data_IF_999310775029
#
_entry.id   IF_999310775029
#
_cell.length_a   1.000
_cell.length_b   1.000
_cell.length_c   1.000
_cell.angle_alpha   90.00
_cell.angle_beta   90.00
_cell.angle_gamma   90.00
#
_symmetry.space_group_name_H-M   'P 1'
#
loop_
_entity.id
_entity.type
_entity.pdbx_description
1 polymer ?
#
# COMPACT_ATOMS: atom_id res chain seq x y z
N UNK A 1 -83.18 0.07 -14.20
CA UNK A 1 -82.81 -0.27 -15.54
C UNK A 1 -81.29 0.29 -15.14
N UNK A 2 -80.59 -0.27 -14.81
CA UNK A 2 -79.19 -0.90 -15.60
C UNK A 2 -78.35 0.08 -16.45
N UNK A 3 -77.21 0.04 -15.97
CA UNK A 3 -76.20 -0.90 -16.14
C UNK A 3 -74.82 -0.44 -15.83
N UNK A 4 -74.36 -1.02 -14.99
CA UNK A 4 -72.62 -1.34 -14.51
C UNK A 4 -71.82 -1.41 -15.78
N UNK A 5 -70.58 -0.65 -16.01
CA UNK A 5 -69.41 -0.67 -16.84
C UNK A 5 -68.01 -0.45 -15.96
N UNK A 6 -67.70 -1.86 -16.10
CA UNK A 6 -66.40 -1.83 -15.35
C UNK A 6 -65.16 -1.76 -16.00
N UNK A 7 -64.33 -1.13 -15.63
CA UNK A 7 -63.27 -0.19 -16.29
C UNK A 7 -62.73 -1.72 -15.98
N UNK A 8 -61.10 -2.56 -17.06
CA UNK A 8 -60.28 -2.95 -16.82
C UNK A 8 -58.88 -2.36 -16.43
N UNK A 9 -58.35 -2.52 -15.18
CA UNK A 9 -57.12 -1.82 -15.29
C UNK A 9 -55.90 -3.36 -15.70
N UNK A 10 -55.15 -2.43 -16.80
CA UNK A 10 -54.16 -3.35 -16.96
C UNK A 10 -53.17 -3.11 -16.08
N UNK A 11 -52.91 -3.81 -15.73
CA UNK A 11 -51.71 -4.34 -14.88
C UNK A 11 -49.87 -4.30 -16.03
N UNK A 12 -49.61 -3.42 -16.07
CA UNK A 12 -47.77 -3.35 -17.09
C UNK A 12 -46.91 -4.52 -16.53
N UNK A 13 -46.49 -5.19 -17.66
CA UNK A 13 -46.09 -6.42 -17.43
C UNK A 13 -44.82 -6.55 -16.32
N UNK A 14 -44.97 -7.66 -15.45
CA UNK A 14 -43.80 -7.34 -14.27
C UNK A 14 -42.77 -7.81 -14.92
N UNK A 15 -41.46 -6.58 -15.51
CA UNK A 15 -40.16 -6.99 -15.98
C UNK A 15 -39.21 -7.73 -14.84
N UNK A 16 -39.43 -8.94 -14.97
CA UNK A 16 -38.28 -9.80 -14.00
C UNK A 16 -36.96 -9.11 -14.31
N UNK A 17 -36.03 -9.07 -13.00
CA UNK A 17 -34.53 -8.52 -13.12
C UNK A 17 -34.19 -8.73 -14.29
N UNK A 18 -33.53 -8.78 -15.15
CA UNK A 18 -32.21 -9.36 -16.08
C UNK A 18 -30.97 -9.82 -14.90
N UNK A 19 -30.74 -11.67 -15.26
CA UNK A 19 -30.55 -12.53 -14.68
C UNK A 19 -28.48 -11.64 -14.61
N UNK A 20 -28.00 -11.27 -13.46
CA UNK A 20 -26.64 -10.79 -12.98
C UNK A 20 -25.92 -11.28 -13.86
N UNK A 21 -25.06 -11.11 -14.68
CA UNK A 21 -24.14 -11.89 -15.19
C UNK A 21 -22.97 -12.43 -14.68
N UNK A 22 -23.50 -13.60 -14.84
CA UNK A 22 -22.64 -14.50 -13.89
C UNK A 22 -21.05 -14.77 -14.03
N UNK A 23 -20.19 -13.70 -13.90
CA UNK A 23 -19.24 -13.92 -13.88
C UNK A 23 -18.06 -14.95 -13.87
N UNK A 24 -17.13 -15.45 -14.57
CA UNK A 24 -16.49 -17.08 -13.95
C UNK A 24 -15.99 -17.34 -12.86
N UNK A 25 -16.74 -18.68 -12.17
CA UNK A 25 -16.64 -18.92 -11.31
C UNK A 25 -15.56 -18.37 -10.32
N UNK A 26 -15.61 -17.20 -9.54
CA UNK A 26 -14.14 -16.97 -8.84
C UNK A 26 -13.79 -15.46 -9.00
N UNK A 27 -13.78 -14.89 -10.15
CA UNK A 27 -13.99 -13.80 -9.84
C UNK A 27 -14.61 -12.56 -9.23
N UNK A 28 -14.53 -11.50 -8.83
CA UNK A 28 -15.64 -10.48 -7.94
C UNK A 28 -16.23 -9.81 -8.83
N UNK A 29 -16.59 -10.06 -10.00
CA UNK A 29 -17.42 -9.31 -11.01
C UNK A 29 -17.18 -8.43 -11.51
N UNK A 30 -17.70 -7.28 -12.25
CA UNK A 30 -16.61 -6.77 -13.21
C UNK A 30 -15.57 -5.48 -12.31
N UNK A 31 -14.61 -5.54 -12.95
CA UNK A 31 -13.23 -5.06 -12.32
C UNK A 31 -13.08 -3.60 -13.28
N UNK A 32 -12.39 -2.98 -12.39
CA UNK A 32 -11.36 -1.71 -12.59
C UNK A 32 -10.05 -1.70 -12.89
N UNK A 33 -9.30 -1.61 -13.68
CA UNK A 33 -7.92 -0.98 -14.05
C UNK A 33 -7.67 -0.21 -13.98
N UNK A 34 -7.03 0.76 -12.69
CA UNK A 34 -6.26 1.70 -12.41
C UNK A 34 -5.08 1.50 -12.67
N UNK A 35 -4.60 2.11 -13.76
CA UNK A 35 -3.14 2.25 -14.39
C UNK A 35 -2.40 3.40 -14.19
N UNK A 36 -1.55 2.96 -14.19
CA UNK A 36 -0.20 4.13 -13.92
C UNK A 36 0.79 4.00 -15.15
N UNK A 37 0.52 5.19 -16.45
CA UNK A 37 1.18 4.84 -17.31
C UNK A 37 2.54 5.12 -17.55
N UNK A 38 3.22 5.48 -16.60
CA UNK A 38 4.33 6.23 -16.24
C UNK A 38 5.49 5.21 -15.33
N UNK A 39 4.76 3.65 -14.72
CA UNK A 39 5.77 3.02 -13.46
C UNK A 39 6.21 2.29 -14.58
N UNK A 40 7.27 1.99 -13.57
CA UNK A 40 8.19 0.75 -14.27
C UNK A 40 9.07 1.30 -15.58
N UNK A 41 9.39 2.47 -15.30
CA UNK A 41 10.07 2.94 -16.45
C UNK A 41 9.50 2.45 -18.36
N UNK A 42 8.19 2.66 -18.29
CA UNK A 42 7.77 2.22 -19.63
C UNK A 42 6.83 0.70 -19.67
N UNK A 43 7.90 -0.25 -18.55
CA UNK A 43 7.25 -1.35 -18.99
C UNK A 43 5.61 -1.98 -19.06
N UNK A 44 5.28 -0.40 -18.69
CA UNK A 44 3.19 -0.57 -18.83
C UNK A 44 2.78 -0.88 -20.09
N UNK A 45 3.89 -0.20 -21.11
CA UNK A 45 3.17 0.05 -22.37
C UNK A 45 3.32 -1.60 -23.31
N UNK A 46 4.13 -2.27 -22.58
CA UNK A 46 4.10 -3.67 -22.87
C UNK A 46 3.61 -4.98 -22.32
N UNK A 47 3.50 -4.70 -21.05
CA UNK A 47 2.63 -5.43 -19.83
C UNK A 47 0.97 -5.10 -20.22
N UNK A 48 0.77 -3.97 -20.38
CA UNK A 48 -1.01 -3.74 -20.10
C UNK A 48 -1.23 -4.43 -20.93
N UNK A 49 -1.31 -4.55 -22.69
CA UNK A 49 -1.94 -5.62 -23.78
C UNK A 49 -1.94 -7.00 -23.66
N UNK A 50 -0.96 -7.68 -22.89
CA UNK A 50 -0.62 -8.75 -22.41
C UNK A 50 -1.73 -9.33 -21.28
N UNK A 51 -2.11 -8.24 -19.85
CA UNK A 51 -2.65 -8.69 -19.01
C UNK A 51 -4.19 -8.58 -19.22
N UNK A 52 -4.55 -7.24 -20.09
CA UNK A 52 -6.24 -6.96 -20.84
C UNK A 52 -6.46 -8.59 -21.54
N UNK A 53 -5.65 -8.85 -22.61
CA UNK A 53 -5.67 -10.04 -23.29
C UNK A 53 -6.13 -11.48 -22.58
N UNK A 54 -5.24 -11.80 -21.57
CA UNK A 54 -4.98 -12.34 -21.07
C UNK A 54 -6.70 -12.50 -19.87
N UNK A 55 -6.84 -11.45 -18.98
CA UNK A 55 -8.09 -11.25 -18.34
C UNK A 55 -9.84 -11.31 -19.46
N UNK A 56 -9.63 -11.09 -20.50
CA UNK A 56 -10.56 -10.95 -21.37
C UNK A 56 -10.77 -12.84 -21.73
N UNK A 57 -9.50 -13.42 -21.95
CA UNK A 57 -9.55 -14.76 -22.49
C UNK A 57 -10.18 -15.80 -21.30
N UNK A 58 -10.23 -14.64 -20.02
CA UNK A 58 -10.39 -16.03 -18.57
C UNK A 58 -11.54 -14.71 -18.55
N UNK A 59 -12.41 -14.18 -19.16
CA UNK A 59 -13.67 -13.88 -19.27
C UNK A 59 -14.02 -12.89 -17.77
N UNK A 60 -13.26 -12.20 -17.42
CA UNK A 60 -13.07 -11.35 -16.60
C UNK A 60 -13.87 -9.51 -17.39
N UNK A 61 -15.11 -9.18 -17.16
CA UNK A 61 -15.61 -8.04 -17.42
C UNK A 61 -14.76 -6.78 -16.63
N UNK A 62 -14.06 -6.14 -17.48
CA UNK A 62 -13.29 -4.74 -16.73
C UNK A 62 -13.14 -3.63 -17.96
N UNK A 63 -12.84 -2.45 -17.24
CA UNK A 63 -12.60 -1.43 -17.62
C UNK A 63 -11.48 -0.89 -17.25
N UNK A 64 -10.87 0.64 -18.19
CA UNK A 64 -9.22 0.64 -17.82
C UNK A 64 -9.43 2.31 -17.55
N UNK A 65 -9.03 2.60 -16.63
CA UNK A 65 -8.73 4.22 -16.10
C UNK A 65 -7.19 4.30 -15.68
N UNK A 66 -6.94 5.44 -16.45
CA UNK A 66 -5.45 5.64 -16.32
C UNK A 66 -5.11 7.23 -15.53
N UNK A 67 -4.11 6.78 -15.03
CA UNK A 67 -3.82 7.89 -14.00
C UNK A 67 -2.87 9.56 -14.31
N UNK A 68 -3.43 10.06 -13.98
CA UNK A 68 -2.49 11.54 -14.57
C UNK A 68 -1.35 12.07 -13.25
N UNK A 69 -1.96 11.92 -12.33
CA UNK A 69 -1.42 12.26 -10.66
C UNK A 69 -1.32 11.24 -9.50
N UNK A 70 -0.35 11.22 -8.53
CA UNK A 70 -0.61 10.57 -7.51
C UNK A 70 -2.40 10.80 -7.20
N UNK A 71 -2.67 12.00 -6.88
CA UNK A 71 -3.94 12.01 -6.26
C UNK A 71 -5.04 11.56 -6.85
N UNK A 72 -5.01 11.75 -8.52
CA UNK A 72 -6.10 11.03 -9.32
C UNK A 72 -5.83 9.59 -9.26
N UNK A 73 -4.85 8.77 -8.80
CA UNK A 73 -5.15 7.33 -8.74
C UNK A 73 -6.24 7.13 -7.65
N UNK A 74 -6.12 7.82 -6.43
CA UNK A 74 -6.76 7.82 -5.12
C UNK A 74 -8.48 8.12 -5.63
N UNK A 75 -8.52 8.93 -6.51
CA UNK A 75 -9.87 9.43 -6.55
C UNK A 75 -10.50 8.38 -7.40
N UNK A 76 -10.11 7.81 -8.91
CA UNK A 76 -10.51 6.80 -9.68
C UNK A 76 -11.13 5.79 -8.63
N UNK A 77 -9.84 5.37 -7.85
CA UNK A 77 -10.16 4.38 -6.36
C UNK A 77 -11.69 4.22 -6.36
N UNK A 78 -11.96 5.60 -6.14
CA UNK A 78 -13.17 6.02 -4.56
C UNK A 78 -14.22 6.13 -5.85
N UNK A 79 -14.03 6.86 -7.35
CA UNK A 79 -15.15 6.72 -8.18
C UNK A 79 -15.49 5.63 -8.45
N UNK A 80 -14.66 4.32 -8.43
CA UNK A 80 -15.09 3.01 -8.52
C UNK A 80 -16.26 2.12 -7.62
N UNK A 81 -15.57 2.72 -6.71
CA UNK A 81 -16.27 1.99 -5.32
C UNK A 81 -17.40 2.82 -5.51
N UNK A 82 -17.84 3.83 -5.54
CA UNK A 82 -19.06 5.17 -5.82
C UNK A 82 -19.97 4.18 -6.70
N UNK A 83 -19.34 3.99 -8.14
CA UNK A 83 -20.17 3.24 -9.42
C UNK A 83 -20.34 1.74 -9.21
N UNK A 84 -20.45 1.64 -7.68
CA UNK A 84 -20.85 -0.02 -7.35
C UNK A 84 -19.64 -1.05 -7.96
N UNK A 85 -18.84 -0.65 -8.32
CA UNK A 85 -17.14 -1.51 -8.43
C UNK A 85 -16.78 -2.24 -7.67
N UNK A 86 -16.85 -3.52 -7.19
CA UNK A 86 -15.95 -4.07 -6.22
C UNK A 86 -14.29 -4.81 -6.00
N UNK A 87 -14.14 -4.57 -7.42
CA UNK A 87 -13.10 -5.04 -8.10
C UNK A 87 -11.80 -4.32 -8.79
N UNK A 88 -11.14 -3.93 -7.85
CA UNK A 88 -9.86 -2.61 -8.46
C UNK A 88 -8.88 -3.47 -8.41
N UNK A 89 -8.39 -3.29 -9.70
CA UNK A 89 -7.24 -3.99 -9.65
C UNK A 89 -6.15 -2.42 -10.13
N UNK A 90 -4.70 -2.66 -9.23
CA UNK A 90 -3.94 -1.47 -9.29
C UNK A 90 -2.79 -1.81 -10.51
N UNK A 91 -2.56 -1.36 -11.31
CA UNK A 91 -1.74 -1.91 -12.28
C UNK A 91 -0.75 -0.50 -12.46
N UNK A 92 0.46 -1.08 -11.71
CA UNK A 92 1.68 -0.22 -11.62
C UNK A 92 2.70 -0.24 -10.36
N UNK A 93 3.37 -0.13 -9.94
CA UNK A 93 4.48 0.14 -8.87
C UNK A 93 3.66 0.27 -7.52
N UNK A 94 4.65 0.47 -6.31
CA UNK A 94 4.28 0.50 -4.90
C UNK A 94 3.25 1.65 -4.52
N UNK A 95 3.79 2.80 -5.14
CA UNK A 95 2.75 4.09 -4.81
C UNK A 95 1.72 4.26 -5.52
N UNK A 96 1.52 3.38 -6.83
CA UNK A 96 0.00 3.11 -7.61
C UNK A 96 -0.67 2.19 -6.33
N UNK A 97 0.10 1.07 -5.68
CA UNK A 97 -0.82 0.56 -4.48
C UNK A 97 -1.26 1.48 -3.60
N UNK A 98 -0.18 2.44 -2.77
CA UNK A 98 -0.08 3.20 -1.89
C UNK A 98 -1.74 3.90 -1.83
N UNK A 99 -1.62 4.90 -3.10
CA UNK A 99 -3.00 5.49 -3.79
C UNK A 99 -4.35 4.71 -3.93
N UNK A 100 -4.09 3.43 -4.68
CA UNK A 100 -5.21 2.70 -4.47
C UNK A 100 -5.82 2.40 -3.36
N UNK A 101 -5.18 2.03 -2.19
CA UNK A 101 -5.48 1.63 -0.81
C UNK A 101 -6.09 2.77 -0.39
N UNK A 102 -4.83 4.16 -0.22
CA UNK A 102 -6.23 5.09 -0.02
C UNK A 102 -7.40 5.54 -0.28
N UNK A 103 -7.20 5.51 -1.35
CA UNK A 103 -8.73 5.67 -2.24
C UNK A 103 -9.94 4.86 -1.82
N UNK A 104 -9.91 4.09 -1.48
CA UNK A 104 -10.52 2.67 -1.08
C UNK A 104 -10.85 3.01 0.48
N UNK A 105 -10.40 3.88 1.36
CA UNK A 105 -10.93 4.02 2.80
C UNK A 105 -11.59 5.37 2.55
N UNK A 106 -12.07 6.07 3.55
CA UNK A 106 -12.61 7.10 4.41
C UNK A 106 -12.19 7.03 5.23
N UNK A 107 -11.19 8.18 5.88
CA UNK A 107 -10.32 8.02 6.53
C UNK A 107 -9.90 6.85 7.03
N UNK A 108 -10.15 5.90 8.07
CA UNK A 108 -10.40 4.59 8.56
C UNK A 108 -10.67 3.53 8.02
N UNK A 109 -12.00 4.01 7.88
CA UNK A 109 -13.40 3.03 6.88
C UNK A 109 -13.04 2.28 5.64
N UNK A 110 -13.29 1.03 5.39
CA UNK A 110 -13.26 1.32 4.19
C UNK A 110 -14.66 1.83 3.31
N UNK A 111 -14.74 2.04 2.22
CA UNK A 111 -15.86 2.65 1.72
C UNK A 111 -16.80 1.78 1.12
N UNK A 112 -16.11 0.30 0.88
CA UNK A 112 -17.00 -0.57 0.40
C UNK A 112 -16.09 -2.27 1.54
N UNK A 113 -16.75 -2.78 2.09
CA UNK A 113 -15.76 -3.76 3.34
C UNK A 113 -16.02 -4.84 1.82
N UNK A 114 -16.86 -5.27 1.26
CA UNK A 114 -16.62 -6.27 -0.47
C UNK A 114 -15.62 -6.48 -0.89
N UNK A 115 -15.16 -4.54 -0.89
CA UNK A 115 -13.95 -4.53 -2.27
C UNK A 115 -12.86 -5.30 -2.06
N UNK A 116 -12.26 -5.77 -3.24
CA UNK A 116 -11.07 -6.86 -3.54
C UNK A 116 -9.78 -5.36 -3.99
N UNK A 117 -8.70 -5.47 -3.90
CA UNK A 117 -7.77 -5.29 -4.23
C UNK A 117 -6.99 -6.29 -5.00
N UNK A 118 -7.03 -6.36 -6.23
CA UNK A 118 -6.13 -7.04 -7.50
C UNK A 118 -4.67 -6.42 -7.68
N UNK A 119 -3.38 -6.76 -7.93
CA UNK A 119 -2.47 -5.92 -8.06
C UNK A 119 -1.28 -6.45 -9.38
N UNK A 120 -1.46 -6.15 -10.53
CA UNK A 120 -0.38 -6.43 -11.40
C UNK A 120 0.82 -5.18 -11.16
N UNK A 121 1.88 -5.67 -10.70
CA UNK A 121 3.02 -4.93 -10.29
C UNK A 121 4.04 -4.50 -11.53
N UNK A 122 4.10 -3.22 -11.89
CA UNK A 122 4.56 -2.77 -12.96
C UNK A 122 6.23 -2.25 -12.32
N UNK A 123 6.12 -2.00 -10.83
CA UNK A 123 7.48 -1.16 -10.73
C UNK A 123 8.79 -1.94 -10.03
N UNK A 124 9.75 -1.20 -9.96
CA UNK A 124 10.84 -1.52 -9.98
C UNK A 124 11.18 -1.84 -8.67
N UNK A 125 10.64 -1.81 -7.73
CA UNK A 125 10.50 -2.26 -6.36
C UNK A 125 9.68 -3.36 -5.68
N UNK A 126 8.26 -3.59 -5.95
CA UNK A 126 7.55 -4.40 -6.38
C UNK A 126 7.44 -5.01 -4.64
N UNK A 127 7.37 -3.92 -3.79
CA UNK A 127 7.81 -4.54 -2.33
C UNK A 127 6.65 -5.20 -1.89
N UNK A 128 5.67 -4.14 -1.88
CA UNK A 128 4.05 -4.79 -1.08
C UNK A 128 4.07 -6.46 -1.65
N UNK A 129 3.90 -6.67 -3.12
CA UNK A 129 3.37 -7.55 -3.55
C UNK A 129 4.20 -9.00 -3.02
N UNK A 130 5.72 -8.60 -3.09
CA UNK A 130 6.69 -9.46 -3.01
C UNK A 130 6.03 -9.93 -1.15
N UNK A 131 5.86 -9.48 -0.47
CA UNK A 131 5.13 -9.89 1.44
C UNK A 131 4.07 -11.07 0.86
N UNK A 132 3.54 -11.09 -0.34
CA UNK A 132 2.42 -12.73 -0.91
C UNK A 132 3.18 -13.70 -2.00
N UNK A 133 4.49 -13.62 -2.54
CA UNK A 133 4.82 -13.88 -3.32
C UNK A 133 4.19 -13.77 -4.98
N UNK A 134 3.24 -12.41 -5.09
CA UNK A 134 2.87 -12.14 -6.30
C UNK A 134 3.46 -11.34 -6.87
N UNK A 135 5.13 -10.98 -6.68
CA UNK A 135 5.87 -10.53 -7.63
C UNK A 135 6.88 -11.97 -8.84
N UNK A 136 5.20 -11.88 -9.94
CA UNK A 136 5.35 -12.87 -10.93
C UNK A 136 5.62 -12.34 -12.60
N UNK A 137 5.43 -13.49 -13.11
CA UNK A 137 5.14 -12.93 -14.39
C UNK A 137 3.74 -12.39 -14.54
N UNK A 138 3.58 -12.00 -16.05
CA UNK A 138 2.01 -11.25 -16.28
C UNK A 138 1.09 -12.26 -15.98
N UNK A 139 1.58 -13.63 -16.90
CA UNK A 139 0.43 -14.21 -17.70
C UNK A 139 0.07 -15.23 -15.81
N UNK A 140 1.04 -15.11 -14.69
CA UNK A 140 1.00 -16.24 -13.71
C UNK A 140 -0.03 -15.06 -12.89
N UNK A 141 0.34 -13.38 -12.96
CA UNK A 141 -0.87 -12.63 -12.26
C UNK A 141 -2.10 -12.52 -12.41
N UNK A 142 -2.13 -12.76 -13.89
CA UNK A 142 -3.60 -12.81 -14.46
C UNK A 142 -4.33 -14.28 -14.25
N UNK A 143 -3.63 -15.31 -13.97
CA UNK A 143 -4.18 -16.37 -13.61
C UNK A 143 -5.08 -16.44 -11.94
N UNK A 144 -3.88 -15.44 -11.14
CA UNK A 144 -4.33 -15.11 -9.75
C UNK A 144 -5.63 -13.76 -9.63
N UNK A 145 -5.49 -13.03 -10.52
CA UNK A 145 -6.77 -11.86 -10.20
C UNK A 145 -7.74 -12.45 -10.77
N UNK A 146 -7.94 -13.86 -11.66
CA UNK A 146 -8.97 -14.71 -12.22
C UNK A 146 -9.66 -15.46 -11.22
N UNK A 147 -8.58 -16.17 -10.42
CA UNK A 147 -8.48 -17.24 -9.24
C UNK A 147 -10.00 -16.82 -8.06
N UNK A 148 -10.40 -17.69 -7.26
CA UNK A 148 -11.80 -16.97 -6.24
C UNK A 148 -10.71 -16.49 -5.35
N UNK A 149 -9.61 -17.19 -4.80
CA UNK A 149 -8.80 -16.70 -3.75
C UNK A 149 -8.78 -15.16 -3.33
N UNK A 150 -9.07 -15.11 -2.26
CA UNK A 150 -8.93 -13.40 -1.78
C UNK A 150 -8.49 -13.65 0.03
N UNK A 151 -7.77 -13.21 0.57
CA UNK A 151 -6.84 -12.84 1.50
C UNK A 151 -7.34 -11.16 2.30
N UNK A 152 -7.93 -11.53 3.50
CA UNK A 152 -8.03 -10.21 4.32
C UNK A 152 -6.69 -10.32 4.88
N UNK A 153 -6.02 -8.66 4.78
CA UNK A 153 -5.04 -8.09 5.47
C UNK A 153 -4.95 -7.41 6.26
N UNK A 154 -4.46 -6.86 7.23
CA UNK A 154 -4.14 -5.63 7.61
C UNK A 154 -3.86 -3.83 7.27
N UNK A 155 -4.28 -3.17 7.36
CA UNK A 155 -3.73 -1.50 6.79
C UNK A 155 -3.47 -0.41 8.21
N UNK A 156 -2.12 -0.46 7.92
CA UNK A 156 -1.81 0.85 8.78
C UNK A 156 -2.26 2.08 8.71
N UNK A 157 -2.03 2.76 9.19
CA UNK A 157 -2.17 4.21 10.07
C UNK A 157 -1.11 5.08 10.64
N UNK A 158 -0.96 5.85 9.90
CA UNK A 158 -0.01 6.90 10.00
C UNK A 158 -0.49 8.83 10.67
N UNK A 159 -0.48 8.73 11.94
CA UNK A 159 -0.69 10.54 12.16
C UNK A 159 0.44 11.11 12.15
N UNK A 160 0.87 12.19 12.00
CA UNK A 160 1.92 12.85 11.79
C UNK A 160 1.71 14.30 11.71
N UNK A 161 2.98 15.33 11.64
CA UNK A 161 2.87 16.66 11.54
C UNK A 161 3.00 17.10 9.91
N UNK A 162 1.95 17.82 9.16
CA UNK A 162 2.53 17.68 7.94
C UNK A 162 3.16 19.07 7.94
N UNK A 163 3.82 19.43 6.61
CA UNK A 163 4.73 20.47 6.22
C UNK A 163 4.11 21.74 6.80
N UNK A 164 2.93 22.06 6.51
CA UNK A 164 1.64 22.97 7.06
C UNK A 164 1.91 23.53 8.54
N UNK A 165 2.14 22.27 9.36
CA UNK A 165 2.25 21.93 10.68
C UNK A 165 0.60 21.75 11.13
N UNK A 166 0.16 21.10 10.03
CA UNK A 166 -1.62 20.77 10.65
C UNK A 166 -1.32 19.49 11.27
N UNK A 167 -2.30 18.90 11.89
CA UNK A 167 -2.24 16.94 12.17
C UNK A 167 -2.38 16.38 10.85
N UNK A 168 -2.46 15.96 10.23
CA UNK A 168 -2.94 14.96 9.73
C UNK A 168 -3.02 13.20 9.78
N UNK A 169 -3.54 12.14 8.48
CA UNK A 169 -3.35 10.72 8.79
C UNK A 169 -2.87 10.50 7.19
N UNK A 170 -2.48 9.43 7.28
CA UNK A 170 -2.25 8.43 5.86
C UNK A 170 -2.29 7.04 5.96
N UNK A 171 -3.16 6.36 5.03
CA UNK A 171 -2.81 4.87 5.19
C UNK A 171 -1.75 4.46 4.38
N UNK A 172 -1.32 2.85 5.37
CA UNK A 172 -0.16 2.19 4.97
C UNK A 172 -0.27 1.01 4.27
N UNK A 173 -0.01 0.43 3.54
CA UNK A 173 -0.12 -1.26 2.94
C UNK A 173 0.93 -1.92 3.85
N UNK A 174 2.25 -1.30 3.38
CA UNK A 174 3.20 -2.20 3.65
C UNK A 174 4.45 -1.28 4.81
N UNK A 175 5.17 -0.27 4.70
CA UNK A 175 6.07 0.31 5.52
C UNK A 175 5.79 1.68 5.51
N UNK A 176 5.95 2.52 7.10
CA UNK A 176 5.80 3.45 7.34
C UNK A 176 6.90 3.65 8.48
N UNK A 177 7.81 5.30 7.80
CA UNK A 177 8.97 5.51 8.65
C UNK A 177 9.24 6.62 9.30
N UNK A 178 9.83 6.94 10.54
CA UNK A 178 10.19 8.40 10.90
C UNK A 178 11.76 8.35 11.07
N UNK A 179 12.42 9.10 10.25
CA UNK A 179 13.78 9.34 10.40
C UNK A 179 14.95 9.45 9.12
N UNK A 180 15.94 8.49 8.95
CA UNK A 180 16.53 8.23 7.96
C UNK A 180 16.09 7.79 6.81
N UNK A 181 15.14 7.19 6.79
CA UNK A 181 14.67 6.15 5.45
C UNK A 181 13.61 7.12 5.06
N UNK A 182 12.66 8.02 5.42
CA UNK A 182 12.58 9.26 5.15
C UNK A 182 12.75 9.91 4.36
N UNK A 183 14.62 10.80 4.99
CA UNK A 183 15.76 11.54 4.14
C UNK A 183 15.97 10.58 2.93
N UNK A 184 16.04 9.43 2.76
CA UNK A 184 16.50 8.36 1.76
C UNK A 184 15.36 9.16 0.77
N UNK A 185 13.87 8.85 1.18
CA UNK A 185 12.89 8.65 0.39
C UNK A 185 12.72 10.38 -0.63
N UNK A 186 12.95 11.10 0.38
CA UNK A 186 12.90 12.65 0.34
C UNK A 186 14.39 13.06 -1.24
N UNK A 187 15.52 12.30 -0.58
CA UNK A 187 17.00 12.40 -1.59
C UNK A 187 16.56 11.61 -2.87
N UNK A 188 15.71 10.84 -2.77
CA UNK A 188 15.20 9.63 -4.33
C UNK A 188 14.71 10.19 -5.68
N UNK A 189 14.03 11.43 -5.12
CA UNK A 189 13.00 11.93 -6.21
C UNK A 189 14.30 12.73 -7.14
N UNK A 190 15.54 13.50 -6.14
CA UNK A 190 16.89 13.81 -7.12
C UNK A 190 17.53 12.74 -8.11
N UNK A 191 17.34 11.64 -7.84
CA UNK A 191 18.05 11.03 -8.95
C UNK A 191 17.47 10.33 -9.78
N UNK A 192 17.66 10.14 -11.06
CA UNK A 192 16.99 10.11 -12.37
C UNK A 192 16.03 8.27 -12.62
N UNK A 193 14.75 8.54 -12.39
CA UNK A 193 14.15 7.30 -12.59
C UNK A 193 14.44 6.21 -13.11
N UNK A 194 15.56 6.64 -14.37
CA UNK A 194 16.38 5.33 -15.45
C UNK A 194 17.15 4.33 -14.20
N UNK A 195 17.71 5.12 -13.35
CA UNK A 195 18.93 4.44 -11.87
C UNK A 195 18.11 3.36 -11.55
N UNK A 196 16.27 2.86 -11.63
CA UNK A 196 16.04 1.55 -11.01
C UNK A 196 16.46 1.88 -9.54
N UNK A 197 16.43 0.83 -8.89
CA UNK A 197 17.13 0.08 -8.07
C UNK A 197 18.00 1.31 -7.33
N UNK A 198 19.04 0.92 -7.89
CA UNK A 198 20.58 2.39 -7.68
C UNK A 198 19.85 3.61 -7.12
N UNK A 199 18.96 3.84 -7.63
CA UNK A 199 19.28 5.75 -7.25
C UNK A 199 18.65 5.37 -5.53
N UNK A 200 17.89 4.63 -5.04
CA UNK A 200 17.64 3.81 -3.55
C UNK A 200 19.03 4.33 -2.67
N UNK A 201 20.01 3.34 -3.35
CA UNK A 201 21.42 2.87 -3.08
C UNK A 201 22.03 4.24 -2.92
N UNK A 202 22.55 5.00 -4.11
CA UNK A 202 23.16 6.37 -3.91
C UNK A 202 21.86 7.13 -2.93
N UNK A 203 20.86 7.32 -3.11
CA UNK A 203 20.38 7.97 -2.09
C UNK A 203 20.53 7.88 -0.40
N UNK A 204 20.33 6.73 -0.30
CA UNK A 204 21.03 5.97 1.16
C UNK A 204 22.52 6.49 1.55
N UNK A 205 23.31 6.39 0.44
CA UNK A 205 24.61 6.72 0.75
C UNK A 205 24.81 8.68 0.99
N UNK A 206 24.24 8.86 -0.24
CA UNK A 206 24.14 10.55 0.36
C UNK A 206 23.44 11.19 1.54
N UNK A 207 22.16 9.86 2.22
CA UNK A 207 21.40 10.36 3.23
C UNK A 207 22.48 9.94 4.73
N UNK A 208 23.61 9.12 4.36
CA UNK A 208 24.38 9.15 5.28
C UNK A 208 25.20 10.33 5.91
N UNK A 209 25.46 10.98 5.19
CA UNK A 209 26.41 12.69 5.29
C UNK A 209 25.50 13.34 6.18
N UNK A 210 23.90 13.48 6.38
CA UNK A 210 23.57 14.10 7.05
C UNK A 210 22.15 13.52 7.61
N UNK A 211 22.95 11.85 8.21
CA UNK A 211 21.84 10.90 8.83
C UNK A 211 20.99 11.62 10.16
N UNK A 212 19.78 11.95 9.81
CA UNK A 212 19.36 12.75 11.25
C UNK A 212 19.47 11.55 12.76
N UNK A 213 19.46 12.51 13.94
CA UNK A 213 20.03 12.28 15.21
C UNK A 213 18.86 13.43 15.98
N UNK A 214 18.12 12.26 17.12
CA UNK A 214 16.57 13.11 17.51
C UNK A 214 17.04 11.81 19.07
N UNK A 215 16.77 12.70 19.99
CA UNK A 215 16.42 12.23 21.39
C UNK A 215 14.66 11.76 20.98
N UNK A 216 14.69 10.81 21.05
CA UNK A 216 13.04 10.06 21.08
C UNK A 216 12.63 9.10 21.84
N UNK A 217 11.43 9.56 22.45
CA UNK A 217 10.49 9.25 23.32
C UNK A 217 9.25 8.40 22.38
N UNK A 218 9.53 7.19 22.46
CA UNK A 218 9.03 6.09 22.08
C UNK A 218 7.95 5.56 23.03
N UNK A 219 6.85 4.93 22.61
CA UNK A 219 5.68 4.51 23.46
C UNK A 219 5.00 3.08 22.42
N UNK A 220 4.91 2.18 23.20
CA UNK A 220 4.45 1.00 22.58
C UNK A 220 3.86 0.31 23.57
N UNK A 221 2.63 -0.03 23.26
CA UNK A 221 1.85 -0.33 24.55
C UNK A 221 1.43 0.25 25.52
N UNK A 222 2.12 -0.48 26.96
CA UNK A 222 1.95 0.15 28.17
C UNK A 222 3.68 0.58 28.70
N UNK A 223 4.72 0.45 27.09
CA UNK A 223 6.62 0.67 27.94
C UNK A 223 6.47 2.06 27.53
N UNK A 224 7.03 3.13 27.96
CA UNK A 224 7.60 3.96 27.31
C UNK A 224 9.23 4.30 27.44
N UNK A 225 10.12 4.43 26.34
CA UNK A 225 11.63 4.64 26.35
C UNK A 225 12.08 5.83 25.93
N UNK A 226 13.19 6.49 26.25
CA UNK A 226 14.28 7.51 25.76
C UNK A 226 15.35 7.06 25.30
N UNK A 227 15.48 7.29 23.66
CA UNK A 227 16.38 6.81 23.43
C UNK A 227 16.61 7.71 22.19
N UNK A 228 18.69 7.70 22.08
CA UNK A 228 18.95 8.24 20.33
C UNK A 228 18.39 7.51 19.29
N UNK A 229 17.65 8.46 18.73
CA UNK A 229 17.09 7.78 17.41
C UNK A 229 17.49 7.91 16.30
N UNK A 230 17.94 7.31 14.94
CA UNK A 230 18.13 7.23 13.60
C UNK A 230 16.99 7.11 12.68
N UNK A 231 16.62 5.86 13.32
CA UNK A 231 15.13 5.55 12.31
C UNK A 231 13.82 4.86 13.18
N UNK A 232 13.01 4.61 13.03
CA UNK A 232 11.60 3.69 13.86
C UNK A 232 10.92 3.58 12.41
N UNK A 233 11.12 2.03 12.40
CA UNK A 233 9.96 1.74 11.08
C UNK A 233 8.96 1.08 11.90
N UNK A 234 7.76 1.16 11.47
CA UNK A 234 6.74 0.71 11.99
C UNK A 234 6.31 -0.33 10.42
N UNK A 235 6.40 -1.70 10.56
CA UNK A 235 6.02 -2.36 9.76
C UNK A 235 4.80 -3.00 9.52
N UNK A 236 3.86 -3.06 8.27
CA UNK A 236 3.03 -4.39 7.95
C UNK A 236 3.49 -5.45 7.47
N UNK A 237 4.78 -4.88 5.97
CA UNK A 237 5.22 -6.18 5.40
C UNK A 237 6.56 -5.91 5.64
N UNK A 238 7.16 -7.44 5.21
CA UNK A 238 8.55 -7.31 5.09
C UNK A 238 9.50 -6.37 4.44
N UNK A 239 9.47 -5.82 3.20
CA UNK A 239 10.19 -5.77 2.08
C UNK A 239 9.57 -4.19 2.09
N UNK A 240 11.03 -3.38 2.00
CA UNK A 240 11.16 -2.12 1.77
C UNK A 240 12.19 -1.79 0.55
N UNK A 241 12.15 -0.55 -0.09
CA UNK A 241 13.48 0.02 -0.58
C UNK A 241 14.39 -0.85 -2.13
N UNK A 242 13.41 -1.56 -2.45
CA UNK A 242 13.48 -2.78 -3.71
C UNK A 242 14.25 -4.28 -3.35
N UNK A 243 13.46 -4.89 -2.11
CA UNK A 243 13.84 -5.78 -2.20
C UNK A 243 14.49 -6.25 -0.67
N UNK A 244 15.01 -4.99 0.57
CA UNK A 244 15.54 -5.07 1.26
C UNK A 244 14.18 -5.74 2.28
N UNK A 245 14.91 -6.77 3.26
CA UNK A 245 13.81 -7.00 4.46
C UNK A 245 13.81 -6.75 5.09
N UNK A 246 13.75 -5.79 5.33
CA UNK A 246 13.23 -4.60 6.84
C UNK A 246 12.77 -5.43 8.17
N UNK A 247 12.13 -5.69 8.05
CA UNK A 247 10.98 -6.36 8.69
C UNK A 247 10.85 -7.30 8.98
N UNK A 248 11.94 -8.62 9.12
CA UNK A 248 11.50 -9.91 8.77
C UNK A 248 10.61 -10.88 9.17
N UNK A 249 9.96 -10.51 10.66
CA UNK A 249 9.23 -10.76 11.49
C UNK A 249 7.87 -10.48 11.20
N UNK A 250 7.35 -8.96 9.99
CA UNK A 250 5.76 -8.59 9.82
C UNK A 250 5.42 -9.49 9.00
N UNK A 251 4.04 -9.64 9.69
CA UNK A 251 3.01 -10.39 9.18
C UNK A 251 1.66 -9.73 8.65
N UNK A 252 1.52 -9.30 7.70
CA UNK A 252 0.35 -8.68 7.58
C UNK A 252 -1.14 -9.10 7.70
N UNK A 253 -1.38 -9.99 8.51
CA UNK A 253 -2.55 -10.54 9.08
C UNK A 253 -2.80 -10.77 10.17
N UNK A 254 -1.88 -10.55 11.60
CA UNK A 254 -1.84 -10.64 12.80
C UNK A 254 -2.18 -9.99 13.33
N UNK A 255 -2.65 -8.44 13.06
CA UNK A 255 -3.72 -7.18 13.72
C UNK A 255 -2.02 -6.21 14.51
N UNK A 256 -0.43 -6.64 14.22
CA UNK A 256 0.43 -6.10 14.92
C UNK A 256 1.28 -5.23 13.82
N UNK A 257 2.04 -3.98 14.30
CA UNK A 257 3.02 -3.64 13.71
C UNK A 257 4.43 -4.33 14.29
N UNK A 258 5.53 -4.83 13.00
CA UNK A 258 6.43 -5.32 13.41
C UNK A 258 7.74 -3.60 14.23
N UNK A 259 7.53 -3.01 14.92
CA UNK A 259 8.32 -1.71 15.41
C UNK A 259 9.82 -1.84 15.63
N UNK A 260 10.88 -1.08 14.63
CA UNK A 260 12.20 -1.59 14.60
C UNK A 260 12.79 0.05 14.95
N UNK A 261 13.04 0.58 16.14
CA UNK A 261 13.55 1.35 16.32
C UNK A 261 15.38 0.84 16.73
N UNK A 262 16.30 1.64 15.61
CA UNK A 262 17.74 2.29 15.18
C UNK A 262 17.82 3.23 15.85
N UNK A 263 19.24 3.04 16.88
CA UNK A 263 19.89 3.63 17.72
C UNK A 263 21.37 4.17 17.31
N UNK A 264 21.69 3.12 16.37
CA UNK A 264 23.57 2.78 15.39
C UNK A 264 23.75 4.27 15.08
N UNK A 265 24.95 4.30 14.79
CA UNK A 265 26.07 5.29 14.12
C UNK A 265 25.87 4.73 12.77
N UNK A 266 26.41 5.80 11.67
CA UNK A 266 26.69 5.93 10.62
C UNK A 266 27.47 4.61 10.10
N UNK A 267 28.26 4.33 10.48
CA UNK A 267 29.15 2.70 10.30
C UNK A 267 28.23 1.79 10.32
N UNK A 268 27.38 1.64 11.40
CA UNK A 268 27.13 0.76 11.72
C UNK A 268 25.43 0.30 10.56
N UNK A 269 25.03 1.64 10.36
CA UNK A 269 23.97 1.59 9.47
C UNK A 269 24.58 1.25 7.87
N UNK A 270 25.51 1.71 7.51
CA UNK A 270 26.57 1.02 6.55
C UNK A 270 26.64 -0.40 6.36
N UNK A 271 27.18 -1.21 7.82
CA UNK A 271 27.65 -2.60 7.83
C UNK A 271 25.87 -3.34 7.69
N UNK A 272 24.96 -2.84 8.15
CA UNK A 272 23.47 -3.38 8.10
C UNK A 272 22.72 -3.44 6.81
N UNK A 273 23.29 -2.51 5.97
CA UNK A 273 22.65 -2.51 4.47
C UNK A 273 22.94 -4.02 3.62
N UNK A 274 23.87 -4.28 3.93
CA UNK A 274 24.12 -5.69 2.88
C UNK A 274 23.18 -7.05 3.78
N UNK A 275 23.11 -6.71 5.07
CA UNK A 275 22.18 -7.50 6.12
C UNK A 275 20.82 -7.79 5.77
N UNK A 276 20.25 -6.48 5.59
CA UNK A 276 19.45 -6.07 5.25
C UNK A 276 18.59 -6.65 3.93
N UNK A 277 19.36 -6.92 2.83
CA UNK A 277 18.70 -7.69 1.87
C UNK A 277 18.66 -9.40 1.81
N UNK A 278 19.66 -9.32 2.81
CA UNK A 278 19.41 -11.06 3.20
C UNK A 278 17.93 -11.16 4.58
N UNK A 279 17.73 -10.34 5.40
CA UNK A 279 16.89 -10.14 6.44
C UNK A 279 17.78 -10.77 7.60
N UNK A 280 19.29 -11.27 7.47
CA UNK A 280 19.70 -11.48 8.77
C UNK A 280 20.43 -10.07 9.46
N UNK A 281 19.99 -8.78 9.96
CA UNK A 281 20.45 -7.48 10.51
C UNK A 281 19.74 -8.22 11.94
N UNK A 282 18.57 -9.05 12.10
CA UNK A 282 18.35 -9.04 13.54
C UNK A 282 18.37 -10.61 14.07
N UNK A 283 18.68 -10.51 15.61
CA UNK A 283 18.95 -9.38 16.20
C UNK A 283 20.21 -8.80 16.20
N UNK A 284 20.25 -7.41 17.28
CA UNK A 284 21.38 -6.70 16.47
C UNK A 284 21.12 -5.42 18.09
N UNK A 285 22.20 -5.07 18.74
CA UNK A 285 22.22 -4.34 20.23
C UNK A 285 21.66 -2.88 19.59
N UNK A 286 21.93 -2.69 18.73
CA UNK A 286 21.39 -1.09 18.18
C UNK A 286 19.84 -1.28 17.31
N UNK A 287 19.01 -1.78 17.70
CA UNK A 287 17.87 -2.29 17.09
C UNK A 287 16.89 -2.83 18.68
N UNK A 288 16.21 -1.89 18.31
CA UNK A 288 15.51 -2.21 19.93
C UNK A 288 13.85 -2.78 18.62
N UNK A 289 13.41 -3.96 19.12
CA UNK A 289 12.27 -4.70 18.41
C UNK A 289 11.53 -5.03 19.40
N UNK A 290 9.60 -4.83 18.51
CA UNK A 290 8.42 -4.77 19.58
C UNK A 290 7.36 -5.26 18.43
N UNK A 291 6.71 -5.82 19.06
CA UNK A 291 5.23 -6.15 17.81
C UNK A 291 3.91 -5.58 18.57
N UNK A 292 3.38 -4.81 18.53
CA UNK A 292 2.47 -3.88 18.78
C UNK A 292 1.04 -3.84 17.78
N UNK A 293 -0.42 -3.60 17.83
CA UNK A 293 -1.18 -2.52 17.44
C UNK A 293 -0.23 -1.43 16.69
N UNK A 294 0.09 -0.96 18.02
CA UNK A 294 0.00 1.18 18.06
C UNK A 294 1.75 0.78 18.57
N UNK A 295 2.17 2.13 18.17
CA UNK A 295 3.52 2.46 18.65
C UNK A 295 3.18 4.44 17.96
N UNK A 296 3.83 5.05 19.16
CA UNK A 296 4.09 6.33 19.49
C UNK A 296 5.56 7.13 19.31
N UNK A 297 5.79 7.94 18.60
CA UNK A 297 7.31 8.63 18.15
C UNK A 297 7.02 10.02 18.81
N UNK A 298 7.68 10.71 19.72
CA UNK A 298 8.32 11.69 19.53
C UNK A 298 9.56 12.08 19.92
N UNK A 299 9.82 13.78 19.53
CA UNK A 299 11.27 14.08 19.21
C UNK A 299 11.75 15.28 19.54
N UNK A 300 12.92 15.53 20.10
CA UNK A 300 13.50 16.89 20.25
C UNK A 300 13.57 17.61 19.04
N UNK A 301 13.78 17.13 18.36
CA UNK A 301 13.94 17.50 16.90
C UNK A 301 13.52 17.31 15.79
N UNK A 302 12.10 17.64 14.88
CA UNK A 302 11.03 16.91 14.07
C UNK A 302 12.35 16.10 13.14
N UNK A 303 11.48 14.81 13.07
CA UNK A 303 12.33 13.59 12.04
C UNK A 303 11.50 13.70 11.34
N UNK A 304 11.85 13.34 9.81
CA UNK A 304 10.51 13.13 8.57
C UNK A 304 9.93 12.11 8.63
N UNK A 305 8.74 11.76 8.01
CA UNK A 305 7.64 11.14 8.31
C UNK A 305 7.59 10.72 7.02
N UNK A 306 7.81 9.46 6.47
CA UNK A 306 6.97 8.44 5.17
C UNK A 306 6.25 7.34 5.39
N UNK A 307 5.83 7.04 4.40
CA UNK A 307 4.52 6.20 4.19
C UNK A 307 4.58 5.38 2.97
N UNK A 308 5.10 4.19 2.82
CA UNK A 308 5.38 3.69 1.46
C UNK A 308 6.15 4.05 0.10
N UNK A 309 6.84 4.92 0.95
CA UNK A 309 7.47 5.67 -0.04
C UNK A 309 6.93 7.09 -0.34
N UNK A 310 6.42 7.64 -0.18
CA UNK A 310 5.78 8.70 -0.07
C UNK A 310 5.91 9.74 1.46
N UNK A 311 6.87 10.96 0.98
CA UNK A 311 7.38 11.91 2.25
C UNK A 311 5.68 12.70 2.83
N UNK A 312 5.20 12.38 3.95
CA UNK A 312 4.36 12.96 4.63
C UNK A 312 4.40 14.48 5.54
N UNK A 313 5.43 13.85 6.01
CA UNK A 313 5.35 15.35 7.02
C UNK A 313 6.65 15.02 7.95
N UNK A 314 6.68 15.39 9.59
CA UNK A 314 7.52 15.12 10.44
C UNK A 314 6.66 14.42 11.77
N UNK A 315 7.64 14.30 12.34
CA UNK A 315 7.48 13.33 14.21
C UNK A 315 6.45 15.09 14.83
N UNK A 316 5.86 14.93 15.41
CA UNK A 316 5.60 13.97 16.50
C UNK A 316 4.69 12.84 15.26
N UNK A 317 5.04 11.25 15.69
CA UNK A 317 4.09 10.27 14.95
C UNK A 317 3.11 9.42 15.88
N UNK A 318 2.08 8.77 14.97
CA UNK A 318 1.78 7.14 16.25
C UNK A 318 1.26 6.76 14.72
N UNK A 319 1.63 5.21 15.10
CA UNK A 319 1.42 4.58 13.92
C UNK A 319 0.42 3.52 14.96
N UNK A 320 -0.83 3.15 14.20
CA UNK A 320 -1.74 2.02 14.44
C UNK A 320 -2.06 1.14 13.23
N UNK A 321 -2.57 -0.13 13.81
CA UNK A 321 -3.12 -1.18 13.21
C UNK A 321 -4.99 -1.08 12.72
N UNK A 322 -5.21 -1.58 11.22
CA UNK A 322 -6.64 -1.97 10.72
C UNK A 322 -6.62 -2.90 10.53
N UNK A 323 -6.99 -3.55 11.81
CA UNK A 323 -7.05 -5.59 11.36
C UNK A 323 -8.07 -5.75 10.30
N UNK A 324 -7.81 -6.50 9.35
CA UNK A 324 -8.04 -7.15 8.50
C UNK A 324 -9.05 -6.65 7.55
N UNK A 325 -8.69 -5.29 7.68
CA UNK A 325 -9.54 -3.96 6.86
C UNK A 325 -9.57 -4.11 5.31
N UNK A 326 -8.40 -4.64 4.40
CA UNK A 326 -8.61 -4.67 2.85
C UNK A 326 -8.37 -6.31 2.49
N UNK A 327 -9.42 -6.54 1.86
CA UNK A 327 -9.81 -7.96 0.76
C UNK A 327 -8.19 -8.33 -0.63
N UNK A 328 -6.92 -8.52 -0.31
CA UNK A 328 -6.42 -8.68 -1.59
C UNK A 328 -6.76 -10.02 -2.18
N UNK A 329 -6.57 -9.98 -3.53
CA UNK A 329 -6.20 -10.75 -4.12
C UNK A 329 -5.51 -11.66 -4.57
N UNK A 330 -5.05 -13.02 -4.24
CA UNK A 330 -3.80 -13.64 -4.04
C UNK A 330 -3.93 -14.93 -4.53
#
# INVERSE_FOLDING_TARGET
>A
MTETSRGSGGQAPDVAPEPASVSPAGAPGRARLIVNPVAGNGRISSLLPRLTAALADGGLEFDVATTNTTEHTSELARTALDDGIRYLIAVGGDGTVHHVVNGMFDGRTPVAEDAVLGICAAGTGSDFVRNFGLDRPVEVVARHLLSPDTMRIDVGVVQFTDFGGNEAERLFANIAEAGYGAEVVRRVAHFPKRMGRLRYLFAAWASMARMPRATAEIAVDFTTRSLPLVELVAANGQFFGGGMKVAPRAIPQDGRLSVLAFTGNRSQVFLLTTKLFAGEHLPHPEIVEYQSSMCSVSTDQPLLVEADGELLGTTPARFSMLKRTLQLKI
#
